data_IF_194127700085
#
_entry.id   IF_194127700085
#
_cell.length_a   1.000
_cell.length_b   1.000
_cell.length_c   1.000
_cell.angle_alpha   90.00
_cell.angle_beta   90.00
_cell.angle_gamma   90.00
#
_symmetry.space_group_name_H-M   'P 1'
#
loop_
_entity.id
_entity.type
_entity.pdbx_description
1 polymer ?
#
# COMPACT_ATOMS: atom_id res chain seq x y z
N UNK A 1 -17.72 -21.32 -4.99
CA UNK A 1 -16.60 -21.30 -4.68
C UNK A 1 -17.09 -19.71 -3.62
N UNK A 2 -16.35 -20.16 -2.45
CA UNK A 2 -16.27 -18.75 -1.31
C UNK A 2 -14.94 -18.62 -1.84
N UNK A 3 -14.54 -16.97 -2.37
CA UNK A 3 -13.57 -16.06 -2.68
C UNK A 3 -13.16 -15.82 -1.04
N UNK A 4 -12.57 -16.13 -0.78
CA UNK A 4 -12.24 -15.90 0.86
C UNK A 4 -11.96 -13.85 1.07
N UNK A 5 -13.01 -13.99 1.29
CA UNK A 5 -13.45 -12.08 1.53
C UNK A 5 -12.06 -11.39 1.89
N UNK A 6 -10.82 -12.26 2.57
CA UNK A 6 -9.74 -12.07 3.04
C UNK A 6 -8.97 -11.14 2.15
N UNK A 7 -8.77 -12.80 1.01
CA UNK A 7 -8.31 -12.46 -0.06
C UNK A 7 -8.61 -11.79 -1.15
N UNK A 8 -9.67 -10.92 -1.20
CA UNK A 8 -10.27 -10.03 -1.80
C UNK A 8 -10.30 -8.91 -1.68
N UNK A 9 -10.16 -8.43 -0.24
CA UNK A 9 -9.41 -7.54 0.51
C UNK A 9 -7.73 -7.20 -0.17
N UNK A 10 -7.29 -7.93 -0.07
CA UNK A 10 -5.77 -8.00 -0.49
C UNK A 10 -5.40 -7.46 -1.93
N UNK A 11 -6.78 -8.55 -2.96
CA UNK A 11 -6.60 -7.91 -4.14
C UNK A 11 -7.23 -6.63 -4.50
N UNK A 12 -8.26 -6.14 -3.62
CA UNK A 12 -8.68 -4.86 -3.65
C UNK A 12 -7.15 -3.57 -3.62
N UNK A 13 -6.97 -3.92 -2.40
CA UNK A 13 -5.36 -3.00 -2.12
C UNK A 13 -4.80 -3.07 -3.48
N UNK A 14 -4.35 -3.90 -3.16
CA UNK A 14 -3.07 -4.31 -4.95
C UNK A 14 -3.49 -3.48 -5.94
N UNK A 15 -4.93 -3.84 -6.13
CA UNK A 15 -5.74 -3.02 -7.95
C UNK A 15 -5.88 -1.44 -7.10
N UNK A 16 -5.40 -0.87 -6.26
CA UNK A 16 -5.94 0.64 -5.94
C UNK A 16 -7.35 1.03 -5.67
N UNK A 17 -8.20 -0.07 -5.02
CA UNK A 17 -9.21 -0.02 -4.41
C UNK A 17 -9.60 0.76 -3.28
N UNK A 18 -10.03 1.91 -2.66
CA UNK A 18 -10.26 2.18 -1.30
C UNK A 18 -10.95 0.94 -0.84
N UNK A 19 -10.82 1.40 0.48
CA UNK A 19 -11.60 0.17 1.79
C UNK A 19 -12.82 -0.01 1.46
N UNK A 20 -13.41 1.67 1.19
CA UNK A 20 -14.32 1.96 1.22
C UNK A 20 -15.15 1.22 0.03
N UNK A 21 -14.64 0.97 -1.22
CA UNK A 21 -15.10 -0.25 -2.31
C UNK A 21 -15.68 -2.00 -1.80
N UNK A 22 -15.67 -1.75 -0.21
CA UNK A 22 -15.82 -3.16 0.30
C UNK A 22 -17.87 -3.23 0.23
N UNK A 23 -18.49 -4.24 -0.71
CA UNK A 23 -19.86 -4.13 -0.57
C UNK A 23 -20.65 -5.70 -0.03
N UNK A 24 -19.55 -5.84 1.05
CA UNK A 24 -20.07 -6.52 2.34
C UNK A 24 -21.16 -5.54 3.13
N UNK A 25 -22.06 -6.60 3.27
CA UNK A 25 -22.81 -5.53 4.83
C UNK A 25 -22.16 -5.28 6.33
N UNK A 26 -22.31 -3.73 6.23
CA UNK A 26 -22.12 -3.91 7.86
C UNK A 26 -22.24 -4.70 8.63
N UNK A 27 -21.25 -5.23 9.63
CA UNK A 27 -21.62 -6.60 10.27
C UNK A 27 -21.85 -7.42 10.00
N UNK A 28 -21.19 -7.70 8.78
CA UNK A 28 -20.85 -9.53 8.23
C UNK A 28 -19.59 -9.66 8.66
N UNK A 29 -19.28 -11.07 8.69
CA UNK A 29 -17.70 -11.53 9.15
C UNK A 29 -16.96 -11.47 8.22
N UNK A 30 -17.83 -11.66 6.75
CA UNK A 30 -17.06 -11.16 5.51
C UNK A 30 -16.75 -9.41 5.26
N UNK A 31 -16.95 -8.50 5.97
CA UNK A 31 -16.95 -7.51 5.84
C UNK A 31 -15.54 -7.27 6.56
N UNK A 32 -15.40 -7.81 8.03
CA UNK A 32 -14.22 -8.05 8.71
C UNK A 32 -13.27 -8.57 8.41
N UNK A 33 -13.18 -9.84 7.39
CA UNK A 33 -12.22 -10.53 7.06
C UNK A 33 -11.74 -10.05 5.50
N UNK A 34 -12.76 -9.15 4.52
CA UNK A 34 -12.14 -8.36 3.68
C UNK A 34 -11.21 -6.62 4.26
N UNK A 35 -11.82 -6.54 5.14
CA UNK A 35 -11.10 -5.01 5.93
C UNK A 35 -9.33 -5.83 6.38
N UNK A 36 -9.81 -6.80 7.13
CA UNK A 36 -8.06 -7.50 7.80
C UNK A 36 -7.75 -7.66 6.19
N UNK A 37 -7.95 -8.08 5.25
CA UNK A 37 -7.30 -8.78 4.16
C UNK A 37 -6.65 -7.01 3.95
N UNK A 38 -7.26 -6.50 3.25
CA UNK A 38 -6.66 -4.82 3.00
C UNK A 38 -5.71 -4.19 3.59
N UNK A 39 -6.09 -4.57 5.13
CA UNK A 39 -4.83 -3.51 6.06
C UNK A 39 -3.82 -4.53 6.25
N UNK A 40 -3.70 -5.95 5.95
CA UNK A 40 -2.58 -6.68 6.24
C UNK A 40 -1.56 -6.07 4.92
N UNK A 41 -2.10 -6.30 3.34
CA UNK A 41 -1.72 -5.63 2.36
C UNK A 41 -1.38 -3.83 2.24
N UNK A 42 -1.93 -2.95 2.87
CA UNK A 42 -1.12 -1.72 3.28
C UNK A 42 -0.30 -1.97 4.15
N UNK A 43 -0.18 -2.99 5.13
CA UNK A 43 0.85 -2.54 6.02
C UNK A 43 2.15 -3.45 5.77
N UNK A 44 1.84 -4.22 4.64
CA UNK A 44 3.25 -4.68 3.83
C UNK A 44 3.40 -4.11 2.56
N UNK A 45 3.19 -3.50 2.34
CA UNK A 45 3.17 -1.95 1.32
C UNK A 45 3.02 -0.99 1.34
N UNK A 46 3.79 -0.36 2.89
CA UNK A 46 3.43 1.13 3.08
C UNK A 46 3.65 1.92 1.96
N UNK A 47 4.12 1.75 0.65
CA UNK A 47 4.55 2.25 -0.84
C UNK A 47 3.76 2.23 -1.48
N UNK A 48 2.47 1.83 -1.50
CA UNK A 48 1.51 1.43 -2.50
C UNK A 48 0.65 2.98 -2.42
N UNK A 49 0.36 3.46 -1.58
CA UNK A 49 -0.54 5.13 -1.16
C UNK A 49 0.32 5.66 -1.28
N UNK A 50 1.35 5.37 -0.92
CA UNK A 50 2.47 6.41 -1.09
C UNK A 50 3.01 7.26 -2.44
N UNK A 51 2.56 6.64 -3.43
CA UNK A 51 2.68 6.89 -5.17
C UNK A 51 1.82 8.47 -5.42
N UNK A 52 1.68 9.18 -4.35
CA UNK A 52 0.66 10.17 -4.62
C UNK A 52 1.08 11.76 -3.89
N UNK A 53 1.92 11.23 -2.79
CA UNK A 53 2.36 12.56 -1.73
C UNK A 53 3.90 12.27 -1.56
N UNK A 54 4.82 11.37 -2.28
CA UNK A 54 6.00 11.88 -2.19
C UNK A 54 6.60 12.28 -3.30
N UNK A 55 6.00 13.38 -3.17
CA UNK A 55 7.25 14.62 -3.51
C UNK A 55 7.51 15.51 -2.19
N UNK A 56 8.88 15.69 -2.17
CA UNK A 56 9.52 15.89 -1.35
C UNK A 56 10.65 14.96 -0.23
N UNK A 57 11.51 15.01 -0.38
CA UNK A 57 13.03 15.36 0.21
C UNK A 57 13.86 14.65 -0.63
N UNK A 58 14.71 15.57 -1.45
CA UNK A 58 15.67 16.03 -1.66
C UNK A 58 16.75 14.46 -0.81
N UNK A 59 17.16 13.84 -1.98
CA UNK A 59 18.77 13.61 -2.45
C UNK A 59 19.89 14.43 -3.24
N UNK A 60 19.71 15.24 -2.98
CA UNK A 60 20.58 16.19 -3.72
C UNK A 60 22.16 16.26 -2.76
N UNK A 61 22.82 15.89 -3.18
CA UNK A 61 24.66 15.96 -3.12
C UNK A 61 25.23 15.19 -1.99
N UNK A 62 26.05 14.29 -2.09
CA UNK A 62 26.97 14.10 -1.52
C UNK A 62 28.62 14.04 -3.35
N UNK A 63 28.97 14.31 -3.53
CA UNK A 63 30.65 14.43 -3.03
C UNK A 63 30.71 13.51 -4.80
N UNK A 64 30.76 14.66 -6.15
CA UNK A 64 32.08 14.90 -7.36
C UNK A 64 33.28 15.47 -6.65
N UNK A 65 34.11 15.27 -6.86
CA UNK A 65 35.71 15.93 -7.19
C UNK A 65 36.69 15.58 -5.69
N UNK A 66 37.58 15.15 -5.70
CA UNK A 66 38.41 16.09 -5.48
C UNK A 66 39.86 15.45 -5.71
N UNK A 67 40.73 15.89 -7.26
CA UNK A 67 41.68 15.20 -7.72
C UNK A 67 42.65 15.61 -6.42
N UNK A 68 43.51 14.59 -6.20
CA UNK A 68 45.09 14.45 -5.30
C UNK A 68 46.06 14.12 -6.47
N UNK A 69 46.43 15.03 -6.99
CA UNK A 69 47.65 15.64 -7.74
C UNK A 69 48.51 15.70 -6.25
N UNK A 70 49.68 15.25 -6.18
CA UNK A 70 51.12 15.25 -5.70
C UNK A 70 52.18 14.36 -5.60
#
# INVERSE_FOLDING_TARGET
MATDAFHQGKLAFQNNHPMSSCEYPVGSSLRAEWMAGWTESRNTDPGHFRSSTAGDSTAGATGTASEARH
#
